data_IF_012959160870
#
_entry.id   IF_012959160870
#
_cell.length_a   1.000
_cell.length_b   1.000
_cell.length_c   1.000
_cell.angle_alpha   90.00
_cell.angle_beta   90.00
_cell.angle_gamma   90.00
#
_symmetry.space_group_name_H-M   'P 1'
#
loop_
_entity.id
_entity.type
_entity.pdbx_description
1 polymer ?
#
# COMPACT_ATOMS: atom_id res chain seq x y z
N UNK A 1 -24.17 12.35 0.82
CA UNK A 1 -23.47 11.03 0.34
C UNK A 1 -21.56 10.56 0.69
N UNK A 2 -20.76 11.65 1.01
CA UNK A 2 -19.94 11.36 0.88
C UNK A 2 -19.53 11.52 2.43
N UNK A 3 -20.05 11.94 3.29
CA UNK A 3 -19.87 11.61 4.41
C UNK A 3 -20.28 10.20 5.74
N UNK A 4 -20.87 9.45 4.94
CA UNK A 4 -21.10 8.20 4.75
C UNK A 4 -20.09 7.08 4.17
N UNK A 5 -20.00 7.38 3.24
CA UNK A 5 -18.97 7.03 2.30
C UNK A 5 -17.85 6.80 2.70
N UNK A 6 -17.39 8.00 3.45
CA UNK A 6 -16.03 8.34 4.40
C UNK A 6 -16.13 7.39 5.34
N UNK A 7 -17.40 7.51 5.99
CA UNK A 7 -17.30 7.03 7.48
C UNK A 7 -17.17 5.52 7.40
N UNK A 8 -17.65 4.88 5.73
CA UNK A 8 -17.37 3.69 5.51
C UNK A 8 -15.81 3.03 5.37
N UNK A 9 -15.45 4.05 4.99
CA UNK A 9 -14.10 3.73 4.39
C UNK A 9 -13.04 3.60 5.75
N UNK A 10 -13.09 4.79 6.44
CA UNK A 10 -12.53 4.94 7.70
C UNK A 10 -13.31 3.55 8.58
N UNK A 11 -14.23 2.95 8.74
CA UNK A 11 -14.30 1.92 9.00
C UNK A 11 -14.08 0.47 8.77
N UNK A 12 -13.50 0.17 7.11
CA UNK A 12 -12.94 -0.55 6.89
C UNK A 12 -11.27 -0.50 7.07
N UNK A 13 -10.79 0.73 6.78
CA UNK A 13 -9.46 0.90 7.26
C UNK A 13 -8.94 0.19 8.72
N UNK A 14 -10.06 0.82 9.71
CA UNK A 14 -9.76 0.52 11.07
C UNK A 14 -9.99 -1.28 11.33
N UNK A 15 -10.46 -1.91 10.45
CA UNK A 15 -10.50 -3.25 10.74
C UNK A 15 -10.09 -3.70 10.15
N UNK A 16 -9.17 -3.30 9.20
CA UNK A 16 -7.59 -3.77 7.85
C UNK A 16 -6.38 -3.89 9.52
N UNK A 17 -6.33 -2.56 10.13
CA UNK A 17 -5.53 -2.30 10.92
C UNK A 17 -5.50 -3.45 12.30
N UNK A 18 -6.50 -3.52 12.67
CA UNK A 18 -7.19 -4.27 13.77
C UNK A 18 -6.64 -5.81 13.60
N UNK A 19 -6.59 -6.52 12.22
CA UNK A 19 -6.91 -8.00 11.64
C UNK A 19 -5.03 -7.69 11.83
N UNK A 20 -4.59 -6.89 10.99
CA UNK A 20 -3.30 -6.70 10.68
C UNK A 20 -2.72 -6.91 12.54
N UNK A 21 -3.05 -6.04 13.53
CA UNK A 21 -2.01 -5.63 14.05
C UNK A 21 -2.28 -7.06 15.58
N UNK A 22 -3.55 -8.34 14.97
CA UNK A 22 -3.88 -9.24 15.54
C UNK A 22 -3.24 -10.44 15.16
N UNK A 23 -2.83 -10.67 13.70
CA UNK A 23 -1.68 -11.35 13.35
C UNK A 23 -0.28 -11.07 13.33
N UNK A 24 0.03 -9.86 13.78
CA UNK A 24 1.16 -9.29 14.09
C UNK A 24 1.66 -9.59 15.45
N UNK A 25 0.19 -10.04 16.48
CA UNK A 25 0.39 -10.17 18.06
C UNK A 25 0.52 -11.97 18.22
N UNK A 26 -0.19 -12.49 17.30
CA UNK A 26 -0.49 -14.21 17.33
C UNK A 26 0.73 -14.47 17.04
N UNK A 27 1.72 -13.71 16.36
CA UNK A 27 3.28 -14.21 15.43
C UNK A 27 4.19 -14.00 15.90
N UNK A 28 4.82 -14.93 16.47
CA UNK A 28 6.62 -14.60 17.11
C UNK A 28 7.13 -13.86 16.00
N UNK A 29 7.57 -13.84 14.90
CA UNK A 29 7.94 -12.87 13.81
C UNK A 29 7.70 -11.86 13.15
N UNK A 30 6.34 -11.42 13.45
CA UNK A 30 4.73 -11.13 12.74
C UNK A 30 5.02 -10.83 11.19
N UNK A 31 5.57 -11.92 10.87
CA UNK A 31 5.34 -11.67 9.51
C UNK A 31 4.08 -11.95 8.51
N UNK A 32 3.48 -12.71 9.50
CA UNK A 32 1.96 -12.97 9.01
C UNK A 32 0.79 -11.71 8.89
N UNK A 33 1.73 -10.78 9.62
CA UNK A 33 0.36 -9.25 9.59
C UNK A 33 1.32 -8.52 7.78
N UNK A 34 2.00 -9.25 7.12
CA UNK A 34 2.61 -8.59 5.95
C UNK A 34 1.43 -9.25 5.25
N UNK A 35 1.36 -10.57 5.30
CA UNK A 35 0.07 -10.85 4.49
C UNK A 35 -1.19 -10.43 4.64
N UNK A 36 -1.49 -9.76 5.77
CA UNK A 36 -3.04 -9.52 6.32
C UNK A 36 -3.30 -8.03 5.78
N UNK A 37 -1.67 -7.27 5.47
CA UNK A 37 -1.48 -5.52 5.39
C UNK A 37 -2.32 -5.34 4.01
N UNK A 38 -1.20 -6.47 2.95
CA UNK A 38 -0.39 -6.36 1.80
C UNK A 38 -2.32 -7.14 0.65
N UNK A 39 -3.09 -7.87 1.31
CA UNK A 39 -3.60 -8.87 0.99
C UNK A 39 -4.99 -7.83 1.08
N UNK A 40 -4.88 -6.71 1.72
CA UNK A 40 -6.76 -6.01 2.13
C UNK A 40 -6.12 -4.78 1.17
N UNK A 41 -5.18 -4.49 1.11
CA UNK A 41 -4.55 -3.19 -0.08
C UNK A 41 -4.88 -3.70 -1.41
N UNK A 42 -4.47 -5.26 -1.70
CA UNK A 42 -5.05 -5.39 -2.96
C UNK A 42 -5.88 -5.50 -3.55
N UNK A 43 -6.80 -6.29 -2.47
CA UNK A 43 -8.10 -6.56 -2.57
C UNK A 43 -8.93 -4.85 -2.95
N UNK A 44 -8.58 -3.99 -2.56
CA UNK A 44 -8.99 -2.02 -2.37
C UNK A 44 -8.50 -2.01 -3.82
N UNK A 45 -7.69 -1.91 -4.63
CA UNK A 45 -6.88 -1.42 -5.64
C UNK A 45 -7.71 -2.59 -7.27
N UNK A 46 -7.17 -3.99 -6.53
CA UNK A 46 -7.79 -4.48 -7.69
C UNK A 46 -9.36 -4.98 -8.04
N UNK A 47 -9.89 -5.30 -6.71
CA UNK A 47 -11.36 -5.43 -6.56
C UNK A 47 -11.80 -3.99 -6.68
N UNK A 48 -11.84 -3.24 -5.61
CA UNK A 48 -11.83 -2.14 -5.34
C UNK A 48 -11.84 -0.96 -7.02
N UNK A 49 -10.91 -0.56 -7.68
CA UNK A 49 -10.60 0.39 -8.76
C UNK A 49 -10.79 -0.61 -10.30
N UNK A 50 -9.97 -1.69 -9.84
CA UNK A 50 -9.65 -2.66 -11.23
C UNK A 50 -11.07 -3.23 -12.31
N UNK A 51 -11.64 -3.47 -11.38
CA UNK A 51 -13.17 -4.05 -10.98
C UNK A 51 -13.95 -3.18 -12.27
N UNK A 52 -14.04 -1.75 -11.29
CA UNK A 52 -14.89 -1.06 -12.20
C UNK A 52 -14.26 -0.44 -13.60
N UNK A 53 -12.62 -0.47 -13.72
CA UNK A 53 -11.92 -0.33 -15.11
C UNK A 53 -12.17 -1.13 -15.83
N UNK A 54 -12.53 -2.21 -15.32
CA UNK A 54 -12.09 -3.50 -16.35
C UNK A 54 -13.29 -3.61 -17.15
N UNK A 55 -14.81 -3.28 -16.53
CA UNK A 55 -16.26 -3.61 -16.47
C UNK A 55 -16.47 -2.08 -17.87
N UNK A 56 -15.82 -1.12 -17.53
CA UNK A 56 -15.78 0.33 -18.06
C UNK A 56 -14.63 0.13 -19.79
N UNK A 57 -13.81 -0.71 -19.77
CA UNK A 57 -13.38 -0.95 -20.82
C UNK A 57 -14.15 -1.92 -21.65
N UNK A 58 -14.58 -3.05 -21.23
CA UNK A 58 -15.18 -4.14 -21.80
C UNK A 58 -16.59 -3.16 -22.26
N UNK A 59 -17.32 -2.45 -22.02
CA UNK A 59 -18.42 -1.24 -22.21
C UNK A 59 -18.30 -1.05 -23.55
N UNK A 60 -16.75 -0.06 -23.28
CA UNK A 60 -16.78 0.97 -24.76
C UNK A 60 -16.25 0.26 -25.53
N UNK A 61 -15.39 -0.91 -25.63
CA UNK A 61 -14.79 -1.91 -26.20
C UNK A 61 -16.63 -2.51 -27.13
N UNK A 62 -17.02 -2.45 -26.55
CA UNK A 62 -18.53 -3.61 -26.87
C UNK A 62 -19.58 -2.76 -27.85
N UNK A 63 -19.34 -1.04 -27.22
CA UNK A 63 -19.95 0.06 -28.21
C UNK A 63 -19.30 0.72 -29.38
N UNK A 64 -17.87 0.15 -29.72
CA UNK A 64 -17.08 0.58 -31.01
C UNK A 64 -16.51 2.02 -30.23
N UNK A 65 -16.69 2.10 -29.14
CA UNK A 65 -16.43 3.40 -28.73
C UNK A 65 -15.13 3.55 -27.61
N UNK A 66 -13.99 4.60 -27.72
CA UNK A 66 -13.11 4.68 -27.02
C UNK A 66 -12.44 5.15 -25.75
N UNK A 67 -12.17 3.98 -24.56
CA UNK A 67 -12.52 4.26 -23.11
C UNK A 67 -11.03 5.46 -23.02
N UNK A 68 -11.36 6.67 -22.94
CA UNK A 68 -9.95 7.78 -22.84
C UNK A 68 -10.41 8.09 -21.21
N UNK A 69 -9.21 8.03 -20.72
CA UNK A 69 -8.65 8.19 -19.19
C UNK A 69 -7.95 9.02 -19.15
N UNK A 70 -7.95 10.74 -18.34
CA UNK A 70 -6.47 11.44 -18.04
C UNK A 70 -5.62 10.96 -16.83
N UNK A 71 -4.60 10.56 -16.90
CA UNK A 71 -3.91 10.01 -16.42
C UNK A 71 -3.21 11.00 -15.15
N UNK A 72 -3.55 12.42 -14.55
CA UNK A 72 -3.12 13.09 -13.93
C UNK A 72 -2.02 13.64 -13.91
N UNK A 73 -2.41 13.19 -12.14
CA UNK A 73 -0.67 13.27 -11.37
C UNK A 73 -0.19 11.73 -10.51
N UNK A 74 -1.41 10.85 -11.63
CA UNK A 74 -1.39 8.98 -10.63
C UNK A 74 0.23 8.78 -11.64
N UNK A 75 0.55 9.30 -12.50
CA UNK A 75 1.71 8.57 -13.40
C UNK A 75 3.34 8.57 -12.60
N UNK A 76 3.43 10.37 -11.95
CA UNK A 76 4.64 10.19 -11.48
C UNK A 76 4.71 9.71 -9.68
N UNK A 77 3.54 9.65 -9.20
CA UNK A 77 2.71 9.09 -7.82
C UNK A 77 3.15 7.38 -7.92
N UNK A 78 2.73 7.09 -8.71
CA UNK A 78 2.68 5.46 -8.95
C UNK A 78 4.20 5.04 -9.07
N UNK A 79 4.78 5.82 -9.94
CA UNK A 79 6.52 5.77 -10.54
C UNK A 79 6.87 5.56 -8.72
N UNK A 80 6.95 6.60 -8.05
CA UNK A 80 7.44 7.16 -6.80
C UNK A 80 7.50 5.74 -5.73
N UNK A 81 6.10 5.28 -5.54
CA UNK A 81 5.71 4.70 -5.18
C UNK A 81 6.17 2.88 -4.75
N UNK A 82 6.40 3.12 -6.59
CA UNK A 82 7.07 1.31 -6.87
C UNK A 82 9.10 1.45 -6.31
N UNK A 83 9.61 2.53 -6.42
CA UNK A 83 10.87 3.00 -6.34
C UNK A 83 11.16 2.71 -4.51
N UNK A 84 9.84 3.06 -3.94
CA UNK A 84 10.06 3.24 -2.21
C UNK A 84 9.66 1.88 -2.15
N UNK A 85 8.72 0.98 -2.60
CA UNK A 85 8.68 -0.63 -3.17
C UNK A 85 9.50 -1.67 -2.67
N UNK A 86 10.23 -1.43 -3.52
CA UNK A 86 11.24 -2.08 -4.00
C UNK A 86 12.52 -1.84 -2.99
N UNK A 87 12.67 -0.44 -2.06
CA UNK A 87 13.93 -0.23 -1.03
C UNK A 87 13.06 -1.44 0.44
N UNK A 88 11.70 -1.09 0.69
CA UNK A 88 10.78 -1.52 1.32
C UNK A 88 11.16 -2.94 1.00
N UNK A 89 10.50 -3.86 0.29
CA UNK A 89 11.05 -5.45 0.17
C UNK A 89 12.58 -5.41 0.13
N UNK A 90 13.04 -4.65 -0.27
CA UNK A 90 14.87 -4.93 -0.23
C UNK A 90 15.13 -5.37 1.32
N UNK A 91 14.73 -4.73 2.26
CA UNK A 91 14.80 -4.39 3.58
C UNK A 91 14.44 -5.85 4.56
N UNK A 92 12.85 -5.95 3.75
CA UNK A 92 12.57 -6.92 4.29
C UNK A 92 13.21 -8.49 3.96
N UNK A 93 13.88 -8.37 2.92
CA UNK A 93 14.36 -9.91 2.16
C UNK A 93 16.04 -9.75 3.31
N UNK A 94 16.37 -8.64 2.98
CA UNK A 94 17.48 -8.72 3.38
C UNK A 94 17.29 -9.05 5.28
N UNK A 95 16.26 -8.75 6.02
CA UNK A 95 15.86 -9.24 7.47
C UNK A 95 15.76 -10.74 7.47
N UNK A 96 15.21 -11.55 6.53
CA UNK A 96 15.03 -12.40 6.15
C UNK A 96 16.00 -13.41 6.24
N UNK A 97 17.20 -13.09 5.34
CA UNK A 97 18.26 -14.08 5.21
C UNK A 97 19.45 -13.74 6.14
N UNK A 98 19.62 -12.51 6.72
CA UNK A 98 19.87 -12.60 7.64
C UNK A 98 19.79 -13.50 9.02
N UNK A 99 21.33 -14.15 9.57
CA UNK A 99 21.35 -15.08 10.47
C UNK A 99 20.90 -14.50 11.08
N UNK A 100 21.36 -13.62 11.95
CA UNK A 100 20.63 -12.48 12.97
C UNK A 100 19.44 -12.18 13.50
N UNK A 101 18.27 -12.25 12.33
CA UNK A 101 17.12 -11.82 12.69
C UNK A 101 16.18 -12.87 11.96
N UNK A 102 16.12 -13.29 11.19
CA UNK A 102 14.81 -14.43 10.31
C UNK A 102 13.67 -14.37 10.42
N UNK A 103 13.09 -12.43 10.65
CA UNK A 103 12.21 -12.43 10.35
C UNK A 103 11.78 -10.88 9.32
N UNK A 104 11.26 -10.68 9.12
CA UNK A 104 10.89 -10.08 8.01
C UNK A 104 10.01 -8.69 8.61
N UNK A 105 9.49 -8.93 10.12
CA UNK A 105 8.83 -7.70 10.42
C UNK A 105 9.46 -7.87 11.62
N UNK A 106 9.27 -8.80 12.80
CA UNK A 106 10.03 -8.81 13.99
C UNK A 106 11.42 -9.08 14.03
N UNK A 107 11.56 -9.80 15.28
CA UNK A 107 12.97 -10.46 15.47
C UNK A 107 13.52 -9.02 16.72
N UNK A 108 14.87 -8.80 16.59
CA UNK A 108 15.30 -7.85 17.90
C UNK A 108 14.73 -6.34 17.74
N UNK A 109 14.82 -6.32 18.70
CA UNK A 109 14.16 -4.80 18.88
C UNK A 109 14.35 -3.66 18.44
N UNK A 110 15.71 -3.78 18.47
CA UNK A 110 16.52 -2.20 17.67
C UNK A 110 16.53 -2.63 16.18
N UNK A 111 16.29 -3.75 15.30
CA UNK A 111 16.33 -4.07 13.86
C UNK A 111 15.04 -3.73 13.67
N UNK A 112 13.94 -4.01 14.22
CA UNK A 112 12.60 -3.70 13.81
C UNK A 112 11.87 -2.43 13.66
N UNK A 113 12.65 -1.49 14.93
CA UNK A 113 12.51 -0.15 15.06
C UNK A 113 12.89 0.69 14.24
N UNK A 114 14.48 -0.14 13.93
CA UNK A 114 15.11 0.91 12.61
C UNK A 114 14.56 0.29 11.08
N UNK A 115 14.04 -0.38 11.01
CA UNK A 115 13.43 -0.88 9.98
C UNK A 115 12.16 -0.02 9.71
N UNK A 116 11.45 0.03 10.58
CA UNK A 116 9.81 0.68 10.82
C UNK A 116 10.31 1.90 10.96
N UNK A 117 11.16 3.13 11.51
CA UNK A 117 11.54 4.34 11.02
C UNK A 117 12.40 4.51 9.60
N UNK A 118 12.65 3.48 8.72
CA UNK A 118 13.17 3.69 7.50
C UNK A 118 11.80 3.74 6.38
N UNK A 119 10.67 2.74 6.83
CA UNK A 119 9.58 2.51 6.22
C UNK A 119 8.62 3.85 6.63
N UNK A 120 8.75 4.48 7.85
CA UNK A 120 7.81 5.80 7.69
C UNK A 120 8.11 6.94 7.00
N UNK A 121 9.70 6.96 7.03
CA UNK A 121 10.40 7.90 5.85
C UNK A 121 9.91 7.90 4.50
N UNK A 122 10.25 6.42 4.23
CA UNK A 122 9.83 6.45 2.85
C UNK A 122 8.63 6.79 2.61
N UNK A 123 7.46 6.89 3.52
CA UNK A 123 6.11 7.05 3.34
C UNK A 123 6.25 8.48 3.15
N UNK A 124 6.22 9.30 4.44
CA UNK A 124 6.45 10.58 4.18
C UNK A 124 7.05 11.11 3.41
N UNK A 125 8.12 11.10 2.65
CA UNK A 125 8.97 10.81 1.15
C UNK A 125 7.81 11.09 0.25
N UNK A 126 7.03 10.00 -0.04
CA UNK A 126 6.11 9.66 -1.14
C UNK A 126 4.64 10.72 -0.86
N UNK A 127 4.66 10.74 0.40
CA UNK A 127 3.38 11.74 0.64
C UNK A 127 3.66 13.54 0.67
N UNK A 128 4.95 13.38 0.83
CA UNK A 128 5.42 14.91 0.56
C UNK A 128 5.26 15.40 -0.83
N UNK A 129 5.69 14.56 -1.63
CA UNK A 129 6.20 13.92 -3.12
C UNK A 129 4.42 14.72 -3.63
N UNK A 130 3.79 13.85 -3.24
CA UNK A 130 2.21 13.76 -3.87
C UNK A 130 1.84 14.83 -3.50
N UNK A 131 1.78 15.42 -2.66
CA UNK A 131 0.75 16.76 -2.14
C UNK A 131 1.81 18.01 -2.77
N UNK A 132 3.09 18.26 -3.26
CA UNK A 132 4.01 18.63 -3.66
C UNK A 132 2.95 19.02 -5.41
N UNK A 133 3.19 18.10 -5.84
CA UNK A 133 2.93 17.80 -6.94
C UNK A 133 1.04 18.09 -7.29
N UNK A 134 0.54 17.40 -6.38
CA UNK A 134 -1.10 17.86 -6.36
C UNK A 134 -1.29 19.70 -6.11
N UNK A 135 -0.70 20.20 -5.48
CA UNK A 135 -0.50 21.31 -5.21
C UNK A 135 0.37 21.86 -6.48
N UNK A 136 0.79 21.69 -7.84
CA UNK A 136 1.25 22.39 -8.22
C UNK A 136 2.59 23.46 -7.84
N UNK A 137 3.27 22.60 -6.78
CA UNK A 137 4.66 22.99 -6.38
C UNK A 137 5.67 22.95 -7.20
N UNK A 138 5.77 22.16 -7.62
CA UNK A 138 6.58 21.02 -8.33
C UNK A 138 5.97 20.94 -9.94
#
# INVERSE_FOLDING_TARGET
MIDKFVKYYFSVMKTDTFASKTAAIQDKTADASIGNVTGSNAVNVFLGIGVAWAIASCYHAWNGTVFTVSAGTLAPSVALFCLGSIICFAILQFRRYSPNIRAELGGPTSMRYLSASIFVLVWISYITYSILDAYCYI
#
